data_IF_562431728716
#
_entry.id   IF_562431728716
#
_cell.length_a   1.000
_cell.length_b   1.000
_cell.length_c   1.000
_cell.angle_alpha   90.00
_cell.angle_beta   90.00
_cell.angle_gamma   90.00
#
_symmetry.space_group_name_H-M   'P 1'
#
loop_
_entity.id
_entity.type
_entity.pdbx_description
1 polymer ?
#
# COMPACT_ATOMS: atom_id res chain seq x y z
N UNK A 1 17.63 -7.39 -22.57
CA UNK A 1 16.62 -7.74 -21.71
C UNK A 1 15.68 -7.16 -21.16
N UNK A 2 14.80 -6.83 -21.64
CA UNK A 2 13.46 -5.91 -21.82
C UNK A 2 12.27 -6.12 -20.44
N UNK A 3 12.93 -5.90 -19.45
CA UNK A 3 12.05 -5.74 -18.23
C UNK A 3 10.40 -4.95 -18.69
N UNK A 4 9.83 -6.00 -18.59
CA UNK A 4 8.19 -5.05 -18.21
C UNK A 4 8.07 -4.06 -17.48
N UNK A 5 7.81 -3.00 -18.37
CA UNK A 5 7.44 -1.89 -16.89
C UNK A 5 6.55 -2.28 -16.06
N UNK A 6 6.84 -2.55 -14.73
CA UNK A 6 5.83 -3.49 -13.89
C UNK A 6 4.64 -2.16 -13.37
N UNK A 7 3.53 -1.93 -14.43
CA UNK A 7 2.47 -0.68 -14.42
C UNK A 7 1.95 -1.07 -13.14
N UNK A 8 2.19 -0.41 -11.78
CA UNK A 8 1.50 -0.71 -10.56
C UNK A 8 -0.07 -0.45 -11.17
N UNK A 9 -0.70 -0.79 -10.16
CA UNK A 9 -2.24 -0.84 -10.51
C UNK A 9 -3.14 0.87 -9.82
N UNK A 10 -4.03 0.78 -10.17
CA UNK A 10 -4.82 1.69 -9.83
C UNK A 10 -4.67 2.67 -8.24
N UNK A 11 -4.46 3.96 -8.40
CA UNK A 11 -3.74 4.29 -6.83
C UNK A 11 -2.51 4.28 -6.57
N UNK A 12 -1.34 3.00 -7.10
CA UNK A 12 -0.24 2.72 -6.85
C UNK A 12 0.50 3.34 -8.10
N UNK A 13 2.28 3.67 -7.11
CA UNK A 13 3.20 4.24 -7.54
C UNK A 13 4.22 3.12 -7.31
N UNK A 14 5.04 2.58 -7.90
CA UNK A 14 6.34 2.24 -7.82
C UNK A 14 7.41 3.32 -6.97
N UNK A 15 7.52 2.57 -5.75
CA UNK A 15 8.38 2.90 -4.71
C UNK A 15 9.63 1.78 -3.74
N UNK A 16 10.88 2.23 -3.69
CA UNK A 16 11.65 1.51 -3.46
C UNK A 16 11.73 1.40 -1.62
N UNK A 17 10.49 2.11 -1.32
CA UNK A 17 10.23 2.21 0.58
C UNK A 17 8.37 2.51 0.44
N UNK A 18 7.93 0.92 0.37
CA UNK A 18 6.81 1.02 0.73
C UNK A 18 6.49 0.33 2.01
N UNK A 19 6.01 1.52 2.79
CA UNK A 19 5.44 0.87 3.96
C UNK A 19 3.59 0.27 4.43
N UNK A 20 4.32 -0.82 4.38
CA UNK A 20 3.37 -1.96 5.22
C UNK A 20 2.27 -1.22 6.30
N UNK A 21 2.35 -0.53 6.75
CA UNK A 21 1.90 -0.33 8.22
C UNK A 21 1.21 0.94 7.11
N UNK A 22 1.05 1.63 6.16
CA UNK A 22 0.20 2.61 5.73
C UNK A 22 -1.35 1.61 4.60
N UNK A 23 -2.15 0.68 5.82
CA UNK A 23 -2.83 0.15 5.51
C UNK A 23 -4.05 0.28 6.06
N UNK A 24 -5.22 0.03 5.81
CA UNK A 24 -6.10 0.15 6.74
C UNK A 24 -6.45 -0.14 8.42
N UNK A 25 -6.20 -1.67 8.85
CA UNK A 25 -6.19 -2.10 10.13
C UNK A 25 -5.62 -1.59 11.03
N UNK A 26 -4.31 -0.71 10.67
CA UNK A 26 -3.21 0.21 11.42
C UNK A 26 -3.59 1.23 11.23
N UNK A 27 -4.53 2.04 10.31
CA UNK A 27 -5.04 3.13 10.60
C UNK A 27 -6.18 3.01 11.66
N UNK A 28 -7.09 2.13 11.27
CA UNK A 28 -8.48 1.69 12.27
C UNK A 28 -7.88 2.04 13.43
N UNK A 29 -7.28 0.91 13.57
CA UNK A 29 -6.73 0.46 15.47
C UNK A 29 -5.14 0.70 15.25
N UNK A 30 -4.66 1.66 15.90
CA UNK A 30 -3.29 1.84 15.82
C UNK A 30 -2.70 1.28 16.80
N UNK A 31 -3.22 0.23 17.43
CA UNK A 31 -2.91 -0.57 18.54
C UNK A 31 -2.13 -2.34 18.54
N UNK A 32 -2.77 -1.99 16.76
CA UNK A 32 -2.68 -3.64 16.29
C UNK A 32 -0.74 -3.64 16.09
N UNK A 33 -0.22 -4.47 15.88
CA UNK A 33 1.26 -4.35 16.02
C UNK A 33 1.63 -4.79 14.45
N UNK A 34 2.12 -3.65 14.02
CA UNK A 34 2.37 -3.63 12.45
C UNK A 34 4.27 -3.93 12.43
N UNK A 35 4.69 -4.95 11.64
CA UNK A 35 5.55 -5.27 11.50
C UNK A 35 6.10 -4.16 10.92
N UNK A 36 6.80 -2.92 11.07
CA UNK A 36 7.20 -1.96 10.50
C UNK A 36 8.48 -2.33 9.45
N UNK A 37 7.72 -2.67 7.96
CA UNK A 37 8.85 -3.43 7.31
C UNK A 37 8.62 -2.81 5.44
N UNK A 38 9.51 -1.92 5.02
CA UNK A 38 9.63 -1.72 3.86
C UNK A 38 10.06 -2.38 3.07
N UNK A 39 9.50 -2.33 1.46
CA UNK A 39 9.76 -3.42 0.49
C UNK A 39 9.78 -2.60 -0.79
N UNK A 40 10.32 -2.77 -1.48
CA UNK A 40 10.63 -2.13 -3.27
C UNK A 40 9.39 -3.13 -3.91
N UNK A 41 8.45 -2.25 -4.54
CA UNK A 41 7.32 -2.39 -5.58
C UNK A 41 6.13 -1.35 -5.54
N UNK A 42 5.49 -1.83 -5.94
CA UNK A 42 4.05 -0.92 -5.72
C UNK A 42 3.54 -0.39 -4.43
N UNK A 43 3.34 0.55 -3.95
CA UNK A 43 2.72 1.21 -2.91
C UNK A 43 1.28 1.96 -3.00
N UNK A 44 0.76 2.36 -2.27
CA UNK A 44 -0.55 3.52 -2.57
C UNK A 44 0.16 4.71 -2.57
N UNK A 45 0.00 5.69 -3.30
CA UNK A 45 -0.01 6.86 -3.65
C UNK A 45 -0.18 7.81 -2.74
N UNK A 46 0.23 8.94 -2.16
CA UNK A 46 -0.22 10.19 -1.56
C UNK A 46 -1.64 9.91 -1.36
N UNK A 47 -2.46 10.12 -0.40
CA UNK A 47 -3.89 10.51 0.19
C UNK A 47 -4.79 8.87 -0.04
N UNK A 48 -4.33 7.67 -0.46
CA UNK A 48 -4.49 6.48 -0.54
C UNK A 48 -3.81 5.36 0.62
N UNK A 49 -4.22 4.35 0.82
CA UNK A 49 -3.90 3.38 1.53
C UNK A 49 -4.51 2.18 1.03
N UNK A 50 -3.68 0.73 1.53
CA UNK A 50 -4.19 -0.65 1.56
C UNK A 50 -5.52 -1.11 2.00
N UNK A 51 -6.36 -1.30 1.08
CA UNK A 51 -7.21 -2.20 2.09
C UNK A 51 -7.10 -3.25 1.74
N UNK A 52 -6.77 -3.84 3.14
CA UNK A 52 -6.31 -5.21 3.32
C UNK A 52 -7.89 -6.59 3.47
N UNK A 53 -8.44 -6.50 2.20
CA UNK A 53 -9.42 -7.42 1.67
C UNK A 53 -8.57 -8.55 0.74
N UNK A 54 -10.18 -9.29 -0.16
CA UNK A 54 -9.09 -10.69 -0.86
C UNK A 54 -8.82 -9.56 -2.44
N UNK A 55 -9.16 -8.14 -2.36
CA UNK A 55 -9.16 -7.58 -3.78
C UNK A 55 -7.70 -6.74 -3.51
N UNK A 56 -7.12 -6.60 -2.42
CA UNK A 56 -6.47 -5.88 -1.73
C UNK A 56 -6.04 -4.36 -2.94
N UNK A 57 -6.47 -3.49 -2.97
CA UNK A 57 -6.75 -2.15 -3.42
C UNK A 57 -6.33 -0.86 -2.67
N UNK A 58 -5.36 0.05 -3.43
CA UNK A 58 -5.24 1.76 -3.15
C UNK A 58 -6.65 2.18 -2.96
N UNK A 59 -7.30 2.63 -1.60
CA UNK A 59 -8.44 3.14 -1.86
C UNK A 59 -8.43 4.56 -0.92
N UNK A 60 -9.05 5.74 -0.97
CA UNK A 60 -8.77 6.75 -0.09
C UNK A 60 -9.00 6.52 1.55
N UNK A 61 -7.80 7.41 1.82
CA UNK A 61 -7.66 7.19 3.59
C UNK A 61 -9.05 7.12 4.44
N UNK A 62 -9.85 8.14 3.92
CA UNK A 62 -11.02 8.27 4.61
C UNK A 62 -12.43 6.99 4.34
N UNK A 63 -11.81 6.10 3.48
CA UNK A 63 -12.83 5.12 3.11
C UNK A 63 -11.96 3.87 3.88
N UNK A 64 -11.24 3.77 4.70
CA UNK A 64 -10.83 3.12 6.07
C UNK A 64 -11.76 3.26 6.73
#
# INVERSE_FOLDING_TARGET
MNLYLLECGENEIYSNSVDTCNACPYIIDPSLACPRSVYEGCGCKSGFTRKTDINSKCIPKSDC
#
